data_IF_069716717180
#
_entry.id   IF_069716717180
#
_cell.length_a   1.000
_cell.length_b   1.000
_cell.length_c   1.000
_cell.angle_alpha   90.00
_cell.angle_beta   90.00
_cell.angle_gamma   90.00
#
_symmetry.space_group_name_H-M   'P 1'
#
loop_
_entity.id
_entity.type
_entity.pdbx_description
1 polymer ?
#
# COMPACT_ATOMS: atom_id res chain seq x y z
N UNK A 1 -27.00 5.23 7.17
CA UNK A 1 -26.20 4.64 5.89
C UNK A 1 -24.93 4.50 6.27
N UNK A 2 -24.39 3.57 6.28
CA UNK A 2 -22.13 3.23 7.01
C UNK A 2 -22.18 4.01 5.45
N UNK A 3 -21.08 5.22 5.84
CA UNK A 3 -20.00 5.23 5.07
C UNK A 3 -19.06 4.35 4.47
N UNK A 4 -18.92 3.33 5.50
CA UNK A 4 -17.96 2.01 5.35
C UNK A 4 -19.07 1.16 3.99
N UNK A 5 -20.19 0.99 3.98
CA UNK A 5 -20.93 -0.12 3.55
C UNK A 5 -21.08 0.81 2.18
N UNK A 6 -21.41 1.83 1.63
CA UNK A 6 -21.22 3.03 0.38
C UNK A 6 -19.80 2.39 -0.14
N UNK A 7 -19.10 2.67 0.52
CA UNK A 7 -17.17 2.63 -0.07
C UNK A 7 -17.35 0.80 -0.69
N UNK A 8 -17.44 -0.02 0.74
CA UNK A 8 -17.36 -1.46 0.33
C UNK A 8 -18.07 -1.81 -0.75
N UNK A 9 -19.51 -1.08 -1.32
CA UNK A 9 -20.02 -1.44 -2.44
C UNK A 9 -19.50 -1.29 -4.01
N UNK A 10 -18.63 -0.19 -3.99
CA UNK A 10 -17.64 0.05 -4.84
C UNK A 10 -16.84 -1.16 -5.40
N UNK A 11 -17.03 -2.29 -4.48
CA UNK A 11 -16.27 -3.54 -4.86
C UNK A 11 -17.11 -4.25 -5.91
N UNK A 12 -18.32 -4.31 -5.50
CA UNK A 12 -18.86 -4.76 -6.37
C UNK A 12 -19.41 -4.01 -7.85
N UNK A 13 -19.41 -2.67 -7.39
CA UNK A 13 -19.90 -2.15 -8.96
C UNK A 13 -18.76 -1.45 -9.31
N UNK A 14 -17.61 -1.47 -8.94
CA UNK A 14 -16.99 -0.97 -9.98
C UNK A 14 -16.61 0.37 -10.43
N UNK A 15 -17.06 0.88 -9.49
CA UNK A 15 -17.16 2.59 -8.91
C UNK A 15 -15.93 3.19 -8.87
N UNK A 16 -15.05 4.15 -9.45
CA UNK A 16 -13.81 4.64 -9.09
C UNK A 16 -14.26 6.46 -9.07
N UNK A 17 -14.86 6.87 -8.12
CA UNK A 17 -15.20 8.04 -8.05
C UNK A 17 -13.92 9.18 -7.98
N UNK A 18 -12.81 8.84 -7.84
CA UNK A 18 -11.49 10.45 -7.43
C UNK A 18 -10.40 9.52 -8.77
N UNK A 19 -10.31 10.62 -9.46
CA UNK A 19 -9.17 10.93 -10.56
C UNK A 19 -7.94 11.64 -10.44
N UNK A 20 -6.96 11.20 -11.33
CA UNK A 20 -5.58 11.79 -11.36
C UNK A 20 -5.58 12.60 -11.67
N UNK A 21 -5.38 13.87 -11.62
CA UNK A 21 -5.44 15.24 -13.01
C UNK A 21 -3.99 15.12 -13.73
N UNK A 22 -3.42 14.57 -13.59
CA UNK A 22 -1.91 14.51 -13.85
C UNK A 22 -1.67 13.07 -14.82
N UNK A 23 -2.82 12.07 -14.71
CA UNK A 23 -2.92 11.14 -15.77
C UNK A 23 -4.11 10.25 -16.17
N UNK A 24 -5.04 11.20 -15.66
CA UNK A 24 -6.30 10.45 -15.83
C UNK A 24 -7.35 9.27 -14.63
N UNK A 25 -6.21 8.41 -14.22
CA UNK A 25 -6.09 7.14 -13.32
C UNK A 25 -7.07 7.76 -12.02
N UNK A 26 -8.08 6.25 -12.30
CA UNK A 26 -8.92 6.28 -10.87
C UNK A 26 -8.84 5.39 -10.26
N UNK A 27 -9.70 6.31 -8.95
CA UNK A 27 -9.48 5.52 -7.79
C UNK A 27 -10.50 5.56 -7.03
N UNK A 28 -10.66 4.24 -5.95
CA UNK A 28 -12.30 4.31 -5.29
C UNK A 28 -12.04 4.63 -3.94
N UNK A 29 -11.05 4.62 -3.53
CA UNK A 29 -10.44 5.75 -2.16
C UNK A 29 -9.58 6.95 -2.21
N UNK A 30 -9.84 8.52 -1.68
CA UNK A 30 -9.26 9.25 -1.58
C UNK A 30 -7.70 9.11 -0.90
N UNK A 31 -7.74 8.00 -0.45
CA UNK A 31 -6.20 7.74 0.51
C UNK A 31 -5.38 7.12 -0.98
N UNK A 32 -5.65 6.05 -1.73
CA UNK A 32 -5.21 5.79 -3.04
C UNK A 32 -4.77 6.78 -3.40
N UNK A 33 -5.56 7.64 -3.97
CA UNK A 33 -4.95 8.45 -5.05
C UNK A 33 -4.13 9.54 -4.64
N UNK A 34 -4.41 9.86 -3.02
CA UNK A 34 -3.08 10.62 -2.56
C UNK A 34 -1.69 9.26 -2.60
N UNK A 35 -1.84 8.72 -2.08
CA UNK A 35 -0.66 7.74 -2.19
C UNK A 35 -0.31 7.42 -3.99
N UNK A 36 -1.44 7.52 -4.98
CA UNK A 36 -1.03 7.11 -6.33
C UNK A 36 -0.12 8.71 -6.49
N UNK A 37 -0.82 9.60 -5.93
CA UNK A 37 -0.04 11.18 -6.58
C UNK A 37 1.50 11.16 -6.32
N UNK A 38 1.88 10.33 -4.85
CA UNK A 38 3.64 10.25 -5.13
C UNK A 38 4.43 9.61 -5.52
N UNK A 39 3.70 8.76 -6.67
CA UNK A 39 4.50 8.46 -8.06
C UNK A 39 4.56 9.48 -8.82
N UNK A 40 3.77 10.56 -9.33
CA UNK A 40 4.12 11.98 -10.20
C UNK A 40 5.32 12.71 -9.01
N UNK A 41 5.05 13.03 -8.50
CA UNK A 41 5.79 14.09 -7.66
C UNK A 41 7.15 13.58 -6.81
N UNK A 42 7.39 12.41 -7.02
CA UNK A 42 8.63 11.64 -6.00
C UNK A 42 8.68 11.94 -4.77
N UNK A 43 7.49 12.15 -3.95
CA UNK A 43 7.61 12.09 -2.56
C UNK A 43 8.21 10.66 -1.78
N UNK A 44 8.42 11.05 -1.06
CA UNK A 44 8.82 9.59 -0.36
C UNK A 44 9.09 9.98 0.87
N UNK A 45 7.70 10.04 2.06
CA UNK A 45 7.85 10.52 3.47
C UNK A 45 8.12 9.83 4.28
N UNK A 46 7.93 8.48 4.00
CA UNK A 46 8.54 7.26 5.20
C UNK A 46 10.00 7.01 5.21
N UNK A 47 11.04 7.11 6.03
CA UNK A 47 12.14 6.80 6.05
C UNK A 47 12.34 5.69 7.26
N UNK A 48 13.51 4.96 6.71
CA UNK A 48 13.77 3.97 7.35
C UNK A 48 15.28 4.48 8.14
N UNK A 49 15.01 3.76 9.69
CA UNK A 49 15.92 4.59 10.57
C UNK A 49 17.19 4.31 10.59
N UNK A 50 17.46 2.57 10.85
CA UNK A 50 18.39 2.32 10.19
C UNK A 50 19.28 2.21 9.02
N UNK A 51 18.67 2.70 7.79
CA UNK A 51 19.83 2.35 6.33
C UNK A 51 19.17 3.89 5.75
N UNK A 52 18.30 4.59 6.21
CA UNK A 52 17.99 5.97 5.78
C UNK A 52 16.91 5.78 4.35
N UNK A 53 17.00 4.68 3.76
CA UNK A 53 16.43 4.60 2.90
C UNK A 53 14.53 4.99 2.83
N UNK A 54 14.35 5.62 2.04
CA UNK A 54 12.77 6.57 2.07
C UNK A 54 12.13 5.40 0.92
N UNK A 55 10.68 5.41 1.30
CA UNK A 55 9.08 4.95 0.75
C UNK A 55 7.78 5.45 0.63
N UNK A 56 7.25 5.37 -0.04
CA UNK A 56 6.13 6.26 -0.37
C UNK A 56 5.23 5.98 0.45
N UNK A 57 4.88 4.81 1.00
CA UNK A 57 3.96 4.18 1.19
C UNK A 57 4.18 3.68 3.16
N UNK A 58 3.59 3.44 4.04
CA UNK A 58 4.37 2.98 5.10
C UNK A 58 4.37 2.00 5.11
N UNK A 59 3.31 0.96 4.85
CA UNK A 59 3.64 -0.74 4.51
C UNK A 59 5.06 -1.15 3.65
N UNK A 60 5.27 -0.66 2.98
CA UNK A 60 6.86 -0.65 2.07
C UNK A 60 7.81 -0.60 3.08
N UNK A 61 7.66 0.62 3.63
CA UNK A 61 8.82 0.66 5.09
C UNK A 61 8.69 -0.71 5.81
N UNK A 62 7.77 -1.35 6.38
CA UNK A 62 7.21 -1.93 7.54
C UNK A 62 7.83 -3.34 6.38
N UNK A 63 7.57 -3.27 5.19
CA UNK A 63 7.63 -4.99 4.40
C UNK A 63 9.41 -4.38 4.10
N UNK A 64 9.94 -3.29 4.36
CA UNK A 64 11.87 -3.39 4.30
C UNK A 64 12.21 -3.36 5.39
N UNK A 65 11.28 -3.29 6.86
CA UNK A 65 12.43 -3.31 8.10
C UNK A 65 12.36 -4.72 8.35
N UNK A 66 11.69 -6.11 7.29
CA UNK A 66 11.77 -7.04 7.90
C UNK A 66 13.26 -7.79 7.44
N UNK A 67 13.96 -7.21 6.48
CA UNK A 67 14.81 -7.10 5.76
C UNK A 67 16.24 -7.04 6.87
N UNK A 68 16.18 -6.52 7.90
CA UNK A 68 16.95 -5.91 8.88
C UNK A 68 17.00 -6.90 10.23
N UNK A 69 15.27 -7.02 10.30
CA UNK A 69 15.16 -8.18 11.14
C UNK A 69 15.46 -9.54 10.98
N UNK A 70 15.98 -10.23 9.45
CA UNK A 70 15.46 -11.29 9.09
C UNK A 70 14.32 -11.86 9.68
N UNK A 71 12.77 -11.54 9.96
CA UNK A 71 11.57 -11.69 10.60
C UNK A 71 10.70 -11.52 9.16
N UNK A 72 10.17 -12.88 8.80
CA UNK A 72 9.13 -12.81 7.93
C UNK A 72 7.51 -13.81 8.43
N UNK A 73 6.74 -12.89 8.98
CA UNK A 73 5.84 -13.25 9.33
C UNK A 73 5.07 -14.64 9.34
N UNK A 74 4.92 -14.78 7.64
CA UNK A 74 4.06 -15.47 7.24
C UNK A 74 5.21 -16.82 6.75
N UNK A 75 4.82 -18.35 6.89
CA UNK A 75 5.53 -19.27 6.78
C UNK A 75 4.32 -20.22 5.75
N UNK A 76 4.98 -20.61 4.57
CA UNK A 76 4.20 -21.90 4.28
C UNK A 76 4.54 -23.34 5.22
N UNK A 77 3.20 -23.62 5.67
CA UNK A 77 3.82 -25.02 6.34
C UNK A 77 3.89 -26.32 5.07
N UNK A 78 3.86 -26.22 4.21
CA UNK A 78 4.32 -27.32 3.23
C UNK A 78 5.41 -27.42 2.92
N UNK A 79 6.15 -25.70 3.04
CA UNK A 79 7.75 -25.88 2.17
C UNK A 79 8.28 -25.44 3.33
N UNK A 80 8.03 -24.68 4.40
CA UNK A 80 8.61 -24.14 5.38
C UNK A 80 9.42 -22.30 5.13
N UNK A 81 9.03 -22.07 3.69
CA UNK A 81 9.33 -20.98 3.42
C UNK A 81 8.89 -19.36 3.88
N UNK A 82 9.39 -18.89 4.34
CA UNK A 82 8.83 -17.92 5.02
C UNK A 82 8.25 -16.58 4.02
N UNK A 83 7.48 -15.66 4.13
CA UNK A 83 7.09 -14.44 3.48
C UNK A 83 7.24 -13.44 3.65
N UNK A 84 7.48 -12.13 3.58
CA UNK A 84 6.94 -10.71 3.87
C UNK A 84 5.14 -10.61 3.96
N UNK A 85 4.48 -10.76 3.38
CA UNK A 85 2.82 -11.05 3.10
C UNK A 85 2.13 -11.90 3.09
N UNK A 86 1.07 -12.24 3.22
CA UNK A 86 0.53 -13.24 3.48
C UNK A 86 -0.54 -13.66 2.17
N UNK A 87 -0.41 -12.71 0.81
CA UNK A 87 -1.25 -13.10 -0.62
C UNK A 87 -0.22 -13.91 -1.56
#
# INVERSE_FOLDING_TARGET
>A
TSSVLLVHQRTHTGERPFCCTDCGKRFKHTCSLTSHRRTHTGERPHRCGECGKRFKQSSQLINHRMIHTGECPYECSECGKRFQTSS
#
